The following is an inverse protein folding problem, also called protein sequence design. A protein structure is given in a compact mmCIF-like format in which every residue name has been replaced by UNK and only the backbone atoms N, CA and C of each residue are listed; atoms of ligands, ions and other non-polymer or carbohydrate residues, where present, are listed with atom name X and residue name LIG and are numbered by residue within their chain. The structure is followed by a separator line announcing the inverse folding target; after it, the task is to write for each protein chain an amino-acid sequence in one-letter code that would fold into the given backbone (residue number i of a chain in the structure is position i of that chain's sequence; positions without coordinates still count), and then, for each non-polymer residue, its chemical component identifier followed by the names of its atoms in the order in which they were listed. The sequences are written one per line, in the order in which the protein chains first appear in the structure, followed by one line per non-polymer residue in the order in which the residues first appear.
data_IF_867169580348
#
_entry.id   IF_867169580348
#
_cell.length_a   1.000
_cell.length_b   1.000
_cell.length_c   1.000
_cell.angle_alpha   90.00
_cell.angle_beta   90.00
_cell.angle_gamma   90.00
#
_symmetry.space_group_name_H-M   'P 1'
#
loop_
_entity.id
_entity.type
_entity.pdbx_description
1 polymer ?
#
# COMPACT_ATOMS: atom_id res chain seq x y z
N UNK A 1 -1.31 -10.98 14.72
CA UNK A 1 -0.76 -9.99 14.65
C UNK A 1 0.39 -9.91 13.27
N UNK A 2 0.46 -8.79 12.27
CA UNK A 2 1.40 -8.68 11.44
C UNK A 2 2.47 -8.76 11.26
N UNK A 3 3.60 -9.91 10.94
CA UNK A 3 4.90 -9.67 11.13
C UNK A 3 5.09 -8.95 10.41
N UNK A 4 5.41 -7.49 10.35
CA UNK A 4 6.13 -6.65 9.13
C UNK A 4 7.74 -6.72 9.59
N UNK A 5 8.07 -7.32 8.36
CA UNK A 5 10.06 -7.13 7.73
C UNK A 5 10.60 -5.58 8.56
N UNK A 6 11.52 -5.51 9.62
CA UNK A 6 12.13 -4.41 10.20
C UNK A 6 12.36 -3.60 8.81
N UNK A 7 12.73 -3.39 7.60
CA UNK A 7 13.17 -2.54 6.63
C UNK A 7 11.44 -1.73 6.30
N UNK A 8 10.62 -2.80 6.21
CA UNK A 8 9.02 -1.80 5.81
C UNK A 8 8.52 -1.63 6.88
N UNK A 9 8.88 -1.80 8.04
CA UNK A 9 8.45 -0.91 9.40
C UNK A 9 9.23 0.13 9.39
N UNK A 10 10.29 0.43 9.02
CA UNK A 10 11.54 1.66 9.61
C UNK A 10 10.51 2.45 8.00
N UNK A 11 10.41 1.99 6.87
CA UNK A 11 10.04 2.54 5.65
C UNK A 11 8.73 3.53 5.98
N UNK A 12 7.57 2.87 6.44
CA UNK A 12 6.15 3.29 6.76
C UNK A 12 6.04 4.35 7.99
N UNK A 13 7.19 4.00 9.58
CA UNK A 13 6.94 4.52 10.59
C UNK A 13 8.30 5.79 10.26
N UNK A 14 8.72 6.20 9.30
CA UNK A 14 9.76 7.29 9.19
C UNK A 14 9.43 7.99 8.18
N UNK A 15 10.43 9.05 8.37
CA UNK A 15 10.23 9.96 6.92
C UNK A 15 10.40 9.41 5.49
N UNK A 16 10.92 7.97 5.20
CA UNK A 16 11.16 7.54 4.40
C UNK A 16 9.87 7.36 3.49
N UNK A 17 8.80 6.80 3.91
CA UNK A 17 7.51 6.49 3.63
C UNK A 17 7.40 7.45 2.65
N UNK A 18 7.97 8.38 2.44
CA UNK A 18 7.38 9.71 1.12
C UNK A 18 8.59 9.88 0.12
N UNK A 19 9.91 8.84 0.23
CA UNK A 19 10.56 8.48 -0.37
C UNK A 19 10.40 7.90 -1.95
N UNK A 20 10.46 8.06 -3.32
CA UNK A 20 9.72 7.17 -4.48
C UNK A 20 10.99 6.59 -4.57
N UNK A 21 12.11 6.54 -4.23
CA UNK A 21 12.82 5.01 -4.30
C UNK A 21 12.22 3.48 -3.44
N UNK A 22 11.71 4.05 -2.32
CA UNK A 22 10.79 2.76 -1.68
C UNK A 22 9.62 2.05 -2.12
N UNK A 23 9.17 2.74 -3.09
CA UNK A 23 8.13 2.39 -4.17
C UNK A 23 8.00 0.74 -4.25
N UNK A 24 9.25 -0.07 -5.10
CA UNK A 24 9.53 -0.99 -5.53
C UNK A 24 9.44 -1.75 -3.93
N UNK A 25 10.32 -1.77 -3.02
CA UNK A 25 9.98 -2.58 -1.81
C UNK A 25 8.74 -2.69 -1.10
N UNK A 26 8.17 -1.70 -0.77
CA UNK A 26 6.59 -1.70 -0.41
C UNK A 26 5.58 -2.96 -1.65
N UNK A 27 5.67 -1.86 -2.75
CA UNK A 27 5.32 -3.24 -4.00
C UNK A 27 5.83 -4.67 -3.77
N UNK A 28 6.87 -4.80 -3.91
CA UNK A 28 7.39 -6.81 -3.68
C UNK A 28 6.50 -7.10 -2.51
N UNK A 29 6.68 -6.08 -1.02
CA UNK A 29 5.85 -6.52 0.50
C UNK A 29 4.88 -6.83 0.31
N UNK A 30 3.67 -6.04 -0.96
CA UNK A 30 2.23 -6.30 -1.43
C UNK A 30 2.50 -7.84 -2.14
N UNK A 31 3.04 -8.10 -3.32
CA UNK A 31 3.01 -9.10 -3.77
C UNK A 31 3.12 -10.48 -2.64
N UNK A 32 4.35 -10.32 -1.56
CA UNK A 32 4.42 -11.33 -0.62
C UNK A 32 3.00 -11.58 0.10
N UNK A 33 2.45 -10.23 0.73
CA UNK A 33 1.20 -10.54 1.14
C UNK A 33 0.42 -11.09 0.49
N UNK A 34 0.02 -10.68 -0.78
CA UNK A 34 -0.60 -11.80 -2.03
C UNK A 34 -0.55 -13.23 -1.62
N UNK A 35 1.16 -13.50 -1.84
CA UNK A 35 1.18 -14.96 -2.12
C UNK A 35 0.95 -15.78 -0.81
N UNK A 36 1.10 -15.12 0.40
CA UNK A 36 1.10 -15.62 1.96
C UNK A 36 -0.10 -15.19 2.37
N UNK A 37 -1.48 -14.97 1.69
CA UNK A 37 -2.66 -14.66 2.79
C UNK A 37 -2.82 -13.78 3.67
N UNK A 38 -1.46 -12.94 3.76
CA UNK A 38 -1.29 -11.66 5.24
C UNK A 38 -2.07 -10.21 4.19
N UNK A 39 -2.10 -9.66 5.28
CA UNK A 39 -2.72 -8.18 5.03
C UNK A 39 -1.93 -7.07 5.98
N UNK A 40 -1.50 -6.33 5.59
CA UNK A 40 -1.10 -4.81 6.15
C UNK A 40 -1.78 -3.80 5.54
N UNK A 41 -2.69 -3.06 5.84
CA UNK A 41 -3.20 -1.94 5.58
C UNK A 41 -2.47 -0.88 5.45
N UNK A 42 -1.32 -0.61 6.55
CA UNK A 42 -0.78 0.70 6.72
C UNK A 42 0.43 0.46 5.40
N UNK A 43 1.02 -0.39 5.15
CA UNK A 43 1.94 -0.65 3.77
C UNK A 43 0.87 -0.41 2.73
N UNK A 44 -0.54 -1.14 2.21
CA UNK A 44 -0.91 -0.52 1.09
C UNK A 44 -1.25 0.75 0.95
N UNK A 45 -1.18 1.41 2.45
CA UNK A 45 -1.87 3.49 2.17
C UNK A 45 -0.98 3.74 1.95
N UNK A 46 0.31 3.01 2.51
CA UNK A 46 1.64 3.73 1.84
C UNK A 46 2.04 3.97 -0.07
N UNK A 47 1.94 2.95 -0.65
CA UNK A 47 1.81 2.53 -1.67
C UNK A 47 0.98 3.89 -2.12
N UNK A 48 -0.45 3.45 -1.82
CA UNK A 48 -1.24 4.58 -2.31
C UNK A 48 -0.93 6.03 -1.95
N UNK A 49 -0.35 6.43 -1.09
CA UNK A 49 -0.27 7.41 -0.83
C UNK A 49 1.56 8.24 -2.10
N UNK A 50 2.67 7.25 -2.23
CA UNK A 50 3.13 7.46 -2.77
C UNK A 50 3.06 7.41 -3.89
N UNK A 51 1.84 7.08 -4.84
CA UNK A 51 1.36 7.28 -5.89
C UNK A 51 0.58 8.72 -5.92
N UNK A 52 -0.06 8.95 -5.49
CA UNK A 52 -0.97 10.15 -5.07
C UNK A 52 0.54 11.21 -4.97
N UNK A 53 1.71 11.35 -4.44
CA UNK A 53 2.27 12.13 -4.71
C UNK A 53 3.22 12.19 -5.92
N UNK A 54 3.74 10.91 -6.61
CA UNK A 54 4.19 10.28 -7.84
C UNK A 54 3.04 9.67 -8.64
N UNK A 55 1.90 10.57 -9.51
CA UNK A 55 1.36 9.99 -10.51
C UNK A 55 1.83 9.23 -11.37
N UNK A 56 3.09 9.55 -11.71
CA UNK A 56 3.99 8.82 -12.40
C UNK A 56 4.68 7.43 -12.70
N UNK A 57 4.86 6.83 -11.10
CA UNK A 57 5.02 5.73 -10.13
C UNK A 57 3.89 4.76 -10.43
N UNK A 58 2.75 5.01 -10.41
CA UNK A 58 0.99 4.74 -10.34
C UNK A 58 1.04 3.42 -11.27
N UNK A 59 1.03 2.05 -10.86
CA UNK A 59 1.35 1.21 -11.44
C UNK A 59 -0.43 0.00 -11.28
N UNK A 60 -1.19 0.59 -12.01
CA UNK A 60 -3.06 0.08 -12.40
C UNK A 60 -2.72 -1.24 -11.51
N UNK A 61 -2.01 -2.45 -12.16
CA UNK A 61 -2.00 -3.72 -11.35
C UNK A 61 -1.70 -4.08 -9.80
N UNK A 62 -0.86 -2.64 -9.11
CA UNK A 62 -0.56 -2.50 -7.73
C UNK A 62 -2.19 -2.01 -7.06
N UNK A 63 -2.45 -1.26 -7.80
CA UNK A 63 -3.60 -0.68 -7.20
C UNK A 63 -4.85 -1.22 -6.76
N UNK A 64 -4.84 -2.41 -8.33
CA UNK A 64 -6.08 -3.25 -8.12
C UNK A 64 -5.83 -4.73 -6.95
N UNK A 65 -4.64 -4.87 -6.81
CA UNK A 65 -4.28 -5.78 -5.98
C UNK A 65 -4.27 -5.48 -4.11
N UNK A 66 -4.03 -4.07 -4.29
CA UNK A 66 -4.33 -3.13 -2.94
C UNK A 66 -5.83 -3.35 -2.65
N UNK A 67 -6.82 -2.70 -3.67
CA UNK A 67 -8.32 -2.92 -3.33
C UNK A 67 -9.44 -3.96 -3.42
N UNK A 68 -8.64 -5.17 -3.72
CA UNK A 68 -8.55 -6.44 -3.53
C UNK A 68 -8.86 -7.26 -2.03
N UNK A 69 -7.01 -6.96 -1.56
CA UNK A 69 -6.82 -7.18 -0.33
C UNK A 69 -7.92 -6.11 0.41
N UNK A 70 -8.11 -4.81 0.38
CA UNK A 70 -8.50 -4.26 1.57
C UNK A 70 -10.30 -5.31 1.43
N UNK A 71 -11.23 -5.45 0.60
CA UNK A 71 -12.13 -5.93 0.43
C UNK A 71 -12.07 -7.49 1.06
N UNK A 72 -10.77 -7.95 1.16
CA UNK A 72 -10.60 -9.26 1.80
C UNK A 72 -10.55 -8.70 3.60
N UNK A 73 -11.03 -7.61 4.04
CA UNK A 73 -10.39 -7.26 5.85
C UNK A 73 -12.78 -6.28 5.74
N UNK A 74 -13.08 -6.66 5.13
CA UNK A 74 -14.69 -6.36 5.30
C UNK A 74 -15.20 -6.91 6.21
N UNK A 75 -15.19 -6.13 7.30
CA UNK A 75 -16.20 -4.63 7.51
C UNK A 75 -15.27 -3.74 7.66
N UNK A 76 -14.08 -3.73 7.84
CA UNK A 76 -13.29 -2.97 8.04
C UNK A 76 -13.29 -1.58 7.02
N UNK A 77 -13.49 -0.34 7.38
CA UNK A 77 -13.45 0.88 6.28
C UNK A 77 -12.13 0.86 5.36
N UNK A 78 -10.99 -0.09 5.31
CA UNK A 78 -10.20 0.05 4.44
C UNK A 78 -10.27 0.08 2.74
N UNK A 79 -10.94 -0.27 2.45
CA UNK A 79 -11.83 -0.19 1.17
C UNK A 79 -12.33 1.22 0.72
N UNK A 80 -12.70 2.08 1.41
CA UNK A 80 -12.97 3.26 1.46
C UNK A 80 -11.76 4.44 1.65
N UNK A 81 -11.04 3.73 2.13
CA UNK A 81 -9.57 4.85 2.47
C UNK A 81 -8.98 4.67 1.59
N UNK A 82 -9.10 3.08 0.73
CA UNK A 82 -8.04 3.19 -0.61
C UNK A 82 -8.75 4.16 -1.62
N UNK A 83 -9.72 3.99 -1.46
CA UNK A 83 -10.71 4.98 -2.63
C UNK A 83 -10.37 5.99 -2.34
N UNK A 84 -10.64 6.66 -1.12
CA UNK A 84 -10.02 8.49 -0.71
C UNK A 84 -8.55 8.75 -1.23
N UNK A 85 -7.48 8.35 -1.24
CA UNK A 85 -6.41 8.24 -1.67
C UNK A 85 -5.81 8.14 -3.04
N UNK A 86 -7.03 7.98 -3.63
CA UNK A 86 -7.17 6.91 -5.21
C UNK A 86 -7.68 8.41 -5.79
N UNK A 87 -8.41 9.19 -5.44
CA UNK A 87 -9.50 10.15 -5.45
C UNK A 87 -8.92 11.80 -5.83
N UNK A 88 -8.00 11.76 -6.39
CA UNK A 88 -7.37 12.96 -6.54
C UNK A 88 -6.47 13.52 -7.97
N UNK A 89 -7.29 13.42 -9.13
CA UNK A 89 -7.03 14.33 -10.13
C UNK A 89 -8.48 14.84 -10.63
N UNK A 90 -9.30 15.22 -10.37
CA UNK A 90 -10.48 15.80 -10.67
C UNK A 90 -10.10 17.09 -11.55
#
# INVERSE_FOLDING_TARGET
MVQRPENIANIINGVERYNPENIDALENYLNHQCENGQYDCEANLAILKLYQFNPQLAKEPIVAKILVKALTALPAPDFNLCLYLLAEHA
#
